data_IF_722323705103
#
_entry.id   IF_722323705103
#
_cell.length_a   1.000
_cell.length_b   1.000
_cell.length_c   1.000
_cell.angle_alpha   90.00
_cell.angle_beta   90.00
_cell.angle_gamma   90.00
#
_symmetry.space_group_name_H-M   'P 1'
#
loop_
_entity.id
_entity.type
_entity.pdbx_description
1 polymer ?
#
# COMPACT_ATOMS: atom_id res chain seq x y z
N UNK A 1 4.58 11.03 17.45
CA UNK A 1 5.47 10.30 18.57
C UNK A 1 6.07 10.89 19.69
N UNK A 2 5.61 12.48 19.60
CA UNK A 2 5.70 13.55 21.29
C UNK A 2 4.46 13.27 22.05
N UNK A 3 3.46 13.09 21.17
CA UNK A 3 1.79 13.18 21.20
C UNK A 3 1.48 11.57 22.21
N UNK A 4 2.41 10.58 22.25
CA UNK A 4 2.24 9.33 22.81
C UNK A 4 3.09 8.59 23.48
N UNK A 5 2.82 8.20 24.70
CA UNK A 5 4.10 7.28 25.27
C UNK A 5 3.84 5.73 24.97
N UNK A 6 3.39 5.50 24.25
CA UNK A 6 3.51 4.15 23.64
C UNK A 6 5.07 3.45 23.41
N UNK A 7 5.90 2.13 23.53
CA UNK A 7 6.48 1.85 23.61
C UNK A 7 6.46 1.21 22.00
N UNK A 8 7.31 1.33 20.68
CA UNK A 8 7.26 0.83 19.85
C UNK A 8 7.30 -0.52 19.72
N UNK A 9 7.17 -1.59 19.61
CA UNK A 9 7.49 -3.21 19.05
C UNK A 9 7.13 -3.57 17.51
N UNK A 10 7.78 -4.62 17.43
CA UNK A 10 7.98 -5.23 15.56
C UNK A 10 6.15 -5.86 15.98
N UNK A 11 5.57 -5.00 15.07
CA UNK A 11 4.19 -5.14 13.94
C UNK A 11 3.88 -6.95 14.30
N UNK A 12 2.71 -7.27 14.79
CA UNK A 12 2.67 -8.84 14.32
C UNK A 12 1.95 -8.72 12.81
N UNK A 13 2.37 -7.84 11.83
CA UNK A 13 2.34 -8.61 10.61
C UNK A 13 3.24 -8.91 10.07
N UNK A 14 4.28 -8.88 10.28
CA UNK A 14 5.87 -9.41 10.44
C UNK A 14 5.52 -10.70 10.32
N UNK A 15 4.80 -11.69 11.14
CA UNK A 15 3.82 -13.01 10.99
C UNK A 15 2.93 -13.13 10.20
N UNK A 16 1.86 -12.65 11.10
CA UNK A 16 0.47 -12.84 10.64
C UNK A 16 -0.28 -11.73 11.59
N UNK A 17 -1.57 -11.80 10.74
CA UNK A 17 -2.49 -10.78 11.62
C UNK A 17 -2.73 -9.48 11.21
N UNK A 18 -2.22 -9.28 9.67
CA UNK A 18 -1.80 -7.89 9.19
C UNK A 18 -3.33 -8.18 8.36
N UNK A 19 -3.68 -6.66 7.60
CA UNK A 19 -4.92 -6.37 6.72
C UNK A 19 -5.36 -7.69 5.94
N UNK A 20 -6.57 -7.95 5.83
CA UNK A 20 -7.34 -8.88 4.94
C UNK A 20 -7.36 -8.30 3.84
N UNK A 21 -7.32 -8.92 2.87
CA UNK A 21 -7.60 -8.23 1.25
C UNK A 21 -7.63 -9.61 0.37
N UNK A 22 -8.55 -9.29 -0.94
CA UNK A 22 -8.48 -10.71 -1.86
C UNK A 22 -7.64 -11.40 -1.71
N UNK A 23 -6.14 -10.96 -2.37
CA UNK A 23 -4.51 -11.39 -2.73
C UNK A 23 -4.14 -12.39 -1.19
N UNK A 24 -4.26 -11.42 -0.01
CA UNK A 24 -4.04 -12.16 1.08
C UNK A 24 -5.39 -12.25 1.70
N UNK A 25 -6.19 -13.58 1.79
CA UNK A 25 -7.22 -13.85 2.84
C UNK A 25 -7.13 -14.02 3.66
N UNK A 26 -5.88 -14.63 4.27
CA UNK A 26 -5.16 -14.25 5.60
C UNK A 26 -4.61 -13.32 6.13
N UNK A 27 -5.42 -12.41 5.84
CA UNK A 27 -4.33 -11.32 6.53
C UNK A 27 -2.65 -11.35 5.78
N UNK A 28 -2.16 -9.75 5.69
CA UNK A 28 -0.68 -9.76 5.22
C UNK A 28 -0.09 -10.36 6.07
N UNK A 29 0.99 -10.90 6.32
CA UNK A 29 2.21 -11.73 6.54
C UNK A 29 3.54 -11.90 6.47
N UNK A 30 3.60 -12.87 6.96
CA UNK A 30 4.94 -13.64 6.54
C UNK A 30 6.14 -12.63 6.06
N UNK A 31 6.79 -11.93 6.70
CA UNK A 31 7.41 -11.12 5.83
C UNK A 31 9.40 -12.11 5.49
N UNK A 32 9.03 -12.75 6.29
CA UNK A 32 10.57 -13.78 5.20
C UNK A 32 10.33 -14.41 4.02
N UNK A 33 8.78 -14.61 3.54
CA UNK A 33 8.60 -15.04 2.63
C UNK A 33 8.54 -14.07 1.30
N UNK A 34 7.55 -13.16 1.75
CA UNK A 34 7.20 -11.32 1.11
C UNK A 34 8.65 -10.52 0.64
N UNK A 35 9.65 -11.35 1.06
CA UNK A 35 10.91 -10.36 1.31
C UNK A 35 11.50 -11.12 -0.04
N UNK A 36 11.32 -12.81 -0.17
CA UNK A 36 12.41 -13.38 -1.09
C UNK A 36 11.44 -12.91 -2.06
N UNK A 37 10.00 -12.54 -2.24
CA UNK A 37 9.40 -12.48 -3.18
C UNK A 37 9.25 -11.31 -4.13
N UNK A 38 9.81 -10.20 -3.54
CA UNK A 38 9.96 -8.70 -3.77
C UNK A 38 11.48 -9.32 -4.32
N UNK A 39 12.60 -9.61 -3.46
CA UNK A 39 13.69 -9.67 -4.51
C UNK A 39 13.17 -9.91 -5.98
N UNK A 40 12.98 -11.07 -6.19
CA UNK A 40 12.86 -12.16 -6.95
C UNK A 40 11.87 -10.36 -8.33
N UNK A 41 10.95 -10.22 -7.67
CA UNK A 41 10.28 -9.20 -8.80
C UNK A 41 11.22 -8.12 -9.28
N UNK A 42 11.73 -7.69 -8.25
CA UNK A 42 13.38 -6.34 -8.24
C UNK A 42 14.13 -6.86 -9.76
N UNK A 43 14.64 -8.40 -9.46
CA UNK A 43 15.26 -8.56 -10.39
C UNK A 43 14.69 -8.29 -12.12
N UNK A 44 13.41 -9.11 -12.22
CA UNK A 44 12.65 -8.94 -13.45
C UNK A 44 12.31 -7.86 -13.50
N UNK A 45 12.28 -7.00 -12.75
CA UNK A 45 11.84 -5.13 -13.52
C UNK A 45 13.06 -4.26 -12.66
N UNK A 46 14.29 -4.37 -13.67
CA UNK A 46 15.42 -3.48 -13.64
C UNK A 46 15.00 -1.78 -13.54
N UNK A 47 15.86 -1.09 -12.99
CA UNK A 47 15.75 0.50 -12.73
C UNK A 47 15.02 1.27 -14.26
N UNK A 48 16.00 0.54 -14.99
CA UNK A 48 15.76 1.48 -16.46
C UNK A 48 14.65 0.98 -17.22
N UNK A 49 13.74 0.10 -16.93
CA UNK A 49 12.46 -0.55 -17.39
C UNK A 49 11.32 -0.31 -16.58
N UNK A 50 11.75 0.62 -15.47
CA UNK A 50 10.30 1.10 -14.61
C UNK A 50 9.76 1.97 -14.45
N UNK A 51 8.48 2.04 -15.10
CA UNK A 51 7.82 3.39 -15.57
C UNK A 51 7.92 4.31 -14.76
N UNK A 52 8.23 5.62 -15.48
CA UNK A 52 8.54 7.21 -14.77
C UNK A 52 7.00 7.79 -14.69
N UNK A 53 6.47 7.14 -13.78
CA UNK A 53 5.37 7.08 -13.33
C UNK A 53 5.17 7.21 -11.70
N UNK A 54 4.08 8.32 -11.30
CA UNK A 54 4.16 7.63 -9.65
C UNK A 54 2.80 6.96 -9.99
N UNK A 55 3.06 5.50 -8.52
CA UNK A 55 1.75 5.13 -8.70
C UNK A 55 1.75 4.36 -7.11
N UNK A 56 0.34 4.47 -6.73
CA UNK A 56 -0.28 4.12 -5.65
C UNK A 56 -1.67 3.10 -5.73
N UNK A 57 -1.98 2.33 -4.98
CA UNK A 57 -3.10 1.64 -4.69
C UNK A 57 -3.23 1.13 -3.22
N UNK A 58 -4.19 1.48 -3.00
CA UNK A 58 -4.74 1.32 -1.61
C UNK A 58 -5.95 2.45 -0.77
N UNK A 59 -6.63 2.17 0.17
CA UNK A 59 -7.75 2.43 0.71
C UNK A 59 -7.95 4.08 1.25
N UNK A 60 -9.11 4.92 1.01
CA UNK A 60 -8.98 5.78 1.76
C UNK A 60 -9.09 5.73 3.08
N UNK A 61 -7.90 5.68 3.79
CA UNK A 61 -8.05 5.27 5.60
C UNK A 61 -7.51 7.01 6.19
N UNK A 62 -7.04 7.73 5.52
CA UNK A 62 -6.86 9.16 5.85
C UNK A 62 -6.63 10.12 4.29
N UNK A 63 -7.23 11.16 4.53
CA UNK A 63 -7.32 12.74 3.72
C UNK A 63 -6.43 12.85 3.16
N UNK A 64 -4.94 12.71 4.17
CA UNK A 64 -3.57 13.00 3.59
C UNK A 64 -3.88 12.61 1.63
N UNK A 65 -4.51 11.19 1.61
CA UNK A 65 -4.20 10.88 0.43
C UNK A 65 -4.80 11.33 -0.91
N UNK A 66 -6.08 12.03 -0.50
CA UNK A 66 -7.01 12.36 -1.57
C UNK A 66 -5.48 13.85 -3.00
N UNK A 67 -4.86 14.30 -2.41
CA UNK A 67 -4.49 15.03 -3.44
C UNK A 67 -3.53 14.31 -4.38
N UNK A 68 -3.51 13.20 -4.31
CA UNK A 68 -2.75 12.23 -4.98
C UNK A 68 -3.43 11.67 -5.60
N UNK A 69 -4.72 11.14 -5.51
CA UNK A 69 -5.43 10.38 -6.38
C UNK A 69 -6.37 11.26 -7.41
N UNK A 70 -6.67 13.02 -6.52
CA UNK A 70 -6.86 13.94 -7.27
C UNK A 70 -6.10 14.29 -8.64
N UNK A 71 -4.63 13.93 -8.38
CA UNK A 71 -4.13 14.48 -9.04
C UNK A 71 -3.63 13.55 -10.21
N UNK A 72 -3.92 12.29 -9.79
CA UNK A 72 -4.00 11.15 -11.08
C UNK A 72 -5.46 11.55 -11.95
N UNK A 73 -6.37 11.58 -11.51
CA UNK A 73 -7.55 11.59 -12.01
C UNK A 73 -7.33 13.38 -13.31
N UNK A 74 -6.62 14.41 -12.46
CA UNK A 74 -6.44 14.98 -13.70
C UNK A 74 -4.87 14.85 -14.69
N UNK A 75 -3.87 14.15 -14.07
CA UNK A 75 -3.16 13.86 -15.48
C UNK A 75 -2.79 12.64 -14.83
N UNK A 76 -3.07 11.61 -15.54
CA UNK A 76 -2.93 10.22 -15.66
C UNK A 76 -1.29 9.89 -15.81
N UNK A 77 -0.90 10.38 -16.60
CA UNK A 77 0.17 10.68 -17.77
C UNK A 77 1.33 10.34 -16.39
N UNK A 78 1.19 11.73 -15.92
CA UNK A 78 2.32 11.67 -14.32
C UNK A 78 2.18 11.18 -13.40
N UNK A 79 1.06 10.25 -12.92
CA UNK A 79 0.79 9.77 -11.58
C UNK A 79 -0.78 8.63 -11.96
N UNK A 80 -0.16 7.32 -11.75
CA UNK A 80 -1.46 6.57 -11.42
C UNK A 80 -2.07 6.07 -10.00
N UNK A 81 -2.76 6.92 -9.48
CA UNK A 81 -3.20 6.52 -8.17
C UNK A 81 -4.55 6.43 -7.71
N UNK A 82 -4.88 5.18 -7.14
CA UNK A 82 -6.46 4.98 -7.05
C UNK A 82 -6.94 4.46 -5.74
N UNK A 83 -8.30 5.00 -5.24
CA UNK A 83 -8.80 4.04 -4.44
C UNK A 83 -8.98 2.59 -4.40
N UNK A 84 -8.84 2.32 -3.45
CA UNK A 84 -9.21 0.46 -3.14
C UNK A 84 -10.59 0.53 -2.26
N UNK A 85 -11.15 -0.32 -2.22
CA UNK A 85 -12.20 -0.37 -0.92
C UNK A 85 -11.91 -0.90 0.13
N UNK A 86 -11.95 -0.86 1.20
CA UNK A 86 -11.35 -1.78 2.40
C UNK A 86 -13.25 -2.40 2.83
N UNK A 87 -13.24 -3.04 4.49
CA UNK A 87 -13.56 -3.45 4.68
C UNK A 87 -15.12 -2.60 5.92
N UNK A 88 -14.63 -1.54 5.73
CA UNK A 88 -15.08 -0.29 6.77
C UNK A 88 -16.08 0.63 5.66
N UNK A 89 -15.90 0.00 4.25
CA UNK A 89 -16.45 1.15 3.34
C UNK A 89 -18.09 1.32 3.41
N UNK A 90 -18.03 2.62 3.60
CA UNK A 90 -19.94 3.35 4.06
C UNK A 90 -20.57 3.87 2.88
N UNK A 91 -19.90 5.09 2.00
CA UNK A 91 -20.37 5.38 1.21
C UNK A 91 -19.36 5.70 0.07
N UNK A 92 -19.58 6.24 -1.31
CA UNK A 92 -18.94 6.93 -2.24
C UNK A 92 -18.58 7.98 -2.17
N UNK A 93 -18.60 8.70 -1.38
CA UNK A 93 -18.03 10.48 -1.20
C UNK A 93 -17.04 10.52 -2.36
#
# INVERSE_FOLDING_TARGET
TLDYYDIMYPAWSFWEGGPAITLYPRGLGRWDQHRSSLNAASEENPWSEKKNQGFFRGSRTSSERDNLVLLSRKKPELVDAKYTKNQAWKSEQ
#
